data_IF_826791173401
#
_entry.id   IF_826791173401
#
_cell.length_a   1.000
_cell.length_b   1.000
_cell.length_c   1.000
_cell.angle_alpha   90.00
_cell.angle_beta   90.00
_cell.angle_gamma   90.00
#
_symmetry.space_group_name_H-M   'P 1'
#
loop_
_entity.id
_entity.type
_entity.pdbx_description
1 polymer ?
#
# COMPACT_ATOMS: atom_id res chain seq x y z
N UNK A 1 16.77 8.15 -15.85
CA UNK A 1 15.95 7.72 -16.53
C UNK A 1 16.74 6.62 -17.88
N UNK A 2 15.90 6.17 -18.98
CA UNK A 2 16.94 4.93 -19.86
C UNK A 2 16.06 3.93 -19.45
N UNK A 3 15.92 3.05 -20.69
CA UNK A 3 15.65 1.84 -20.25
C UNK A 3 16.58 0.62 -19.81
N UNK A 4 16.23 -0.20 -18.95
CA UNK A 4 16.93 -1.51 -18.73
C UNK A 4 16.27 -2.48 -19.55
N UNK A 5 17.71 -3.46 -20.19
CA UNK A 5 17.08 -4.48 -21.10
C UNK A 5 17.89 -5.44 -21.04
N UNK A 6 17.36 -6.47 -21.28
CA UNK A 6 18.24 -8.12 -21.02
C UNK A 6 18.77 -8.24 -21.85
N UNK A 7 19.84 -9.14 -22.11
CA UNK A 7 20.97 -9.69 -23.20
C UNK A 7 20.06 -9.77 -24.52
N UNK A 8 18.79 -10.12 -24.37
CA UNK A 8 17.78 -10.07 -25.98
C UNK A 8 17.44 -9.17 -26.45
N UNK A 9 17.79 -7.67 -25.63
CA UNK A 9 16.77 -6.33 -26.11
C UNK A 9 15.49 -6.45 -25.40
N UNK A 10 15.07 -7.22 -24.69
CA UNK A 10 13.92 -6.84 -24.14
C UNK A 10 13.85 -6.04 -22.83
N UNK A 11 13.09 -5.22 -23.06
CA UNK A 11 12.47 -3.94 -22.20
C UNK A 11 12.36 -4.48 -20.25
N UNK A 12 13.36 -4.34 -19.68
CA UNK A 12 12.71 -5.17 -18.36
C UNK A 12 12.62 -4.09 -17.08
N UNK A 13 12.86 -3.11 -17.49
CA UNK A 13 12.50 -1.67 -16.24
C UNK A 13 13.26 -0.56 -17.07
N UNK A 14 12.48 0.36 -15.69
CA UNK A 14 13.17 1.87 -16.34
C UNK A 14 13.84 2.63 -15.30
N UNK A 15 15.26 2.93 -15.37
CA UNK A 15 15.92 3.46 -14.41
C UNK A 15 15.62 4.93 -14.07
N UNK A 16 15.68 4.50 -12.26
CA UNK A 16 14.49 5.63 -11.90
C UNK A 16 15.62 6.26 -10.74
N UNK A 17 16.61 5.82 -9.61
CA UNK A 17 17.12 6.19 -9.23
C UNK A 17 18.69 5.26 -8.90
N UNK A 18 19.75 5.94 -7.81
CA UNK A 18 20.64 5.63 -7.75
C UNK A 18 20.49 5.69 -6.23
N UNK A 19 21.51 4.99 -4.98
CA UNK A 19 21.74 5.10 -4.06
C UNK A 19 22.96 5.75 -3.65
N UNK A 20 23.13 6.59 -2.93
CA UNK A 20 24.20 7.93 -3.07
C UNK A 20 23.76 8.36 -1.87
N UNK A 21 25.12 8.66 -1.17
CA UNK A 21 25.82 9.37 0.56
C UNK A 21 26.08 10.76 -0.06
N UNK A 22 26.73 10.97 -1.21
CA UNK A 22 27.29 12.31 -1.14
C UNK A 22 26.77 12.90 -2.73
N UNK A 23 25.84 12.46 -3.61
CA UNK A 23 25.69 12.96 -4.75
C UNK A 23 26.76 11.88 -5.86
N UNK A 24 27.53 11.21 -5.57
CA UNK A 24 28.02 10.07 -6.62
C UNK A 24 27.63 8.73 -6.30
N UNK A 25 28.07 8.33 -7.34
CA UNK A 25 26.74 6.56 -7.27
C UNK A 25 27.99 5.51 -6.73
N UNK A 26 26.81 5.06 -6.08
CA UNK A 26 27.87 3.59 -5.03
C UNK A 26 27.53 2.34 -5.74
N UNK A 27 27.05 2.41 -6.77
CA UNK A 27 27.25 1.27 -7.16
C UNK A 27 25.74 0.49 -7.45
N UNK A 28 25.07 1.24 -6.87
CA UNK A 28 23.56 0.70 -6.44
C UNK A 28 22.50 1.43 -7.31
N UNK A 29 21.92 0.47 -8.50
CA UNK A 29 20.58 1.61 -9.03
C UNK A 29 19.62 1.01 -9.22
N UNK A 30 18.26 1.49 -8.82
CA UNK A 30 16.94 1.20 -9.16
C UNK A 30 16.22 1.50 -10.28
N UNK A 31 15.58 0.14 -10.40
CA UNK A 31 14.48 0.32 -11.81
C UNK A 31 13.26 0.16 -11.32
N UNK A 32 12.27 0.73 -12.06
CA UNK A 32 10.78 0.34 -11.99
C UNK A 32 10.31 -0.58 -13.06
N UNK A 33 10.45 -2.02 -12.73
CA UNK A 33 10.00 -3.28 -12.98
C UNK A 33 8.87 -2.69 -14.40
N UNK A 34 9.13 -3.23 -15.65
CA UNK A 34 8.24 -2.78 -17.00
C UNK A 34 6.62 -3.30 -16.64
N UNK A 35 6.88 -4.55 -16.35
CA UNK A 35 5.08 -4.66 -15.79
C UNK A 35 4.43 -3.45 -15.42
N UNK A 36 5.12 -3.05 -13.97
CA UNK A 36 4.28 -1.99 -13.21
C UNK A 36 4.49 -0.62 -14.07
N UNK A 37 5.64 -0.21 -14.66
CA UNK A 37 5.39 0.87 -16.00
C UNK A 37 4.07 0.64 -16.88
N UNK A 38 4.06 -0.49 -17.61
CA UNK A 38 3.29 -0.80 -18.48
C UNK A 38 1.74 -0.32 -17.95
N UNK A 39 1.32 -0.76 -16.83
CA UNK A 39 0.06 -0.78 -15.90
C UNK A 39 -0.09 0.88 -15.79
N UNK A 40 0.59 1.13 -15.00
CA UNK A 40 0.79 2.78 -15.23
C UNK A 40 0.66 3.61 -16.52
N UNK A 41 1.56 3.28 -17.56
CA UNK A 41 1.03 4.07 -18.87
C UNK A 41 -0.69 3.36 -19.18
N UNK A 42 -0.98 2.18 -19.35
CA UNK A 42 -2.43 2.27 -19.51
C UNK A 42 -3.40 2.86 -18.54
N UNK A 43 -2.93 2.86 -17.33
CA UNK A 43 -3.84 3.74 -16.62
C UNK A 43 -3.98 5.39 -17.48
N UNK A 44 -2.96 5.67 -17.40
CA UNK A 44 -2.82 7.06 -18.32
C UNK A 44 -3.53 7.31 -19.39
N UNK A 45 -3.44 6.25 -20.08
CA UNK A 45 -3.59 6.65 -21.49
C UNK A 45 -5.36 6.22 -21.28
N UNK A 46 -5.90 5.36 -20.85
CA UNK A 46 -7.53 5.44 -20.52
C UNK A 46 -8.07 6.38 -19.85
N UNK A 47 -7.30 6.57 -18.34
CA UNK A 47 -8.24 7.77 -17.60
C UNK A 47 -7.25 8.83 -17.70
N UNK A 48 -6.47 9.46 -18.59
CA UNK A 48 -5.74 10.87 -17.98
C UNK A 48 -4.84 10.95 -16.70
N UNK A 49 -4.90 10.04 -16.13
CA UNK A 49 -4.15 9.67 -14.65
C UNK A 49 -3.95 8.63 -14.22
N UNK A 50 -3.19 8.14 -12.96
CA UNK A 50 -2.90 7.21 -12.30
C UNK A 50 -3.96 7.31 -10.99
N UNK A 51 -5.29 6.30 -11.54
CA UNK A 51 -5.93 6.63 -10.13
C UNK A 51 -5.28 5.59 -9.10
N UNK A 52 -5.27 5.81 -7.73
CA UNK A 52 -4.74 4.77 -6.82
C UNK A 52 -5.80 4.50 -5.87
N UNK A 53 -6.32 3.74 -5.67
CA UNK A 53 -7.38 3.27 -4.17
C UNK A 53 -6.46 3.92 -3.01
N UNK A 54 -7.24 4.51 -2.31
CA UNK A 54 -6.94 4.74 -0.57
C UNK A 54 -8.12 4.32 0.16
N UNK A 55 -7.92 4.17 1.25
CA UNK A 55 -8.76 3.99 2.19
C UNK A 55 -8.84 5.07 3.69
N UNK A 56 -7.97 5.72 3.46
CA UNK A 56 -7.64 6.85 4.77
C UNK A 56 -7.69 6.23 6.25
N UNK A 57 -6.85 5.32 6.44
CA UNK A 57 -5.72 5.02 7.17
C UNK A 57 -4.29 5.19 8.05
N UNK A 58 -3.92 5.17 9.07
CA UNK A 58 -2.53 5.20 9.53
C UNK A 58 -1.92 3.93 9.35
N UNK A 59 -1.02 3.51 8.78
CA UNK A 59 -0.92 1.90 8.55
C UNK A 59 0.29 2.12 9.97
N UNK A 60 0.95 1.09 10.73
CA UNK A 60 2.28 0.81 11.28
C UNK A 60 2.48 -0.66 11.19
N UNK A 61 3.40 -0.94 11.04
CA UNK A 61 3.87 -2.56 11.47
C UNK A 61 4.07 -3.00 12.22
N UNK A 62 3.49 -4.34 12.70
CA UNK A 62 3.79 -4.83 14.16
C UNK A 62 4.95 -5.28 14.62
N UNK A 63 5.67 -4.84 15.45
CA UNK A 63 6.95 -5.50 16.26
C UNK A 63 6.15 -6.47 17.65
N UNK A 64 7.44 -6.78 18.06
CA UNK A 64 6.97 -7.91 19.45
C UNK A 64 6.12 -6.76 20.39
N UNK A 65 6.70 -5.39 20.83
CA UNK A 65 6.08 -4.55 21.25
C UNK A 65 5.09 -4.23 21.81
N UNK A 66 4.31 -4.35 20.25
CA UNK A 66 3.08 -3.73 20.13
C UNK A 66 1.80 -5.34 20.04
N UNK A 67 2.18 -6.42 19.52
CA UNK A 67 1.83 -7.71 19.74
C UNK A 67 1.89 -7.91 21.61
N UNK A 68 2.70 -7.37 22.35
CA UNK A 68 2.68 -7.97 23.44
C UNK A 68 1.24 -6.97 24.71
N UNK A 69 1.48 -5.84 23.69
CA UNK A 69 0.61 -4.99 24.48
C UNK A 69 -1.14 -4.99 23.69
N UNK A 70 -1.58 -5.52 22.74
CA UNK A 70 -2.34 -6.10 21.80
C UNK A 70 -3.16 -6.94 22.26
N UNK A 71 -2.73 -7.79 23.32
CA UNK A 71 -2.81 -9.15 23.96
C UNK A 71 -2.82 -10.24 22.31
N UNK A 72 -1.73 -10.04 21.39
CA UNK A 72 -1.84 -10.75 19.84
C UNK A 72 -0.81 -12.09 20.42
N UNK A 73 -0.75 -13.42 19.98
CA UNK A 73 0.46 -14.23 19.60
C UNK A 73 1.08 -13.34 19.15
N UNK A 74 2.41 -13.65 19.64
CA UNK A 74 3.80 -13.58 18.86
C UNK A 74 3.77 -13.82 16.99
N UNK A 75 3.01 -14.74 16.66
CA UNK A 75 3.39 -15.24 15.04
C UNK A 75 2.16 -14.47 14.19
N UNK A 76 1.19 -13.16 14.94
CA UNK A 76 0.09 -12.57 14.39
C UNK A 76 1.03 -11.90 13.10
N UNK A 77 0.48 -12.14 11.89
CA UNK A 77 0.81 -11.22 10.91
C UNK A 77 -0.04 -10.27 10.36
N UNK A 78 0.46 -9.29 10.06
CA UNK A 78 -0.75 -7.92 9.81
C UNK A 78 -0.22 -6.71 9.92
N UNK A 79 -0.97 -5.33 9.94
CA UNK A 79 -0.78 -4.26 10.15
C UNK A 79 -1.80 -3.86 10.92
N UNK A 80 -1.42 -2.95 11.79
CA UNK A 80 -1.84 -1.97 12.90
C UNK A 80 -2.63 -1.14 12.69
N UNK A 81 -3.51 -0.51 12.02
CA UNK A 81 -4.38 0.62 12.33
C UNK A 81 -3.84 1.52 13.50
N UNK A 82 -3.15 2.28 13.21
CA UNK A 82 -2.97 3.02 14.31
C UNK A 82 -4.13 4.22 14.54
N UNK A 83 -4.20 4.87 12.99
CA UNK A 83 -5.39 5.78 13.09
C UNK A 83 -6.18 5.38 11.45
N UNK A 84 -7.54 6.27 11.51
CA UNK A 84 -8.16 6.25 10.64
C UNK A 84 -8.97 7.41 10.65
N UNK A 85 -8.83 7.93 9.40
CA UNK A 85 -9.81 9.34 8.64
C UNK A 85 -11.11 9.17 9.16
N UNK A 86 -11.20 10.47 9.71
CA UNK A 86 -13.17 10.86 10.14
C UNK A 86 -13.48 10.86 8.85
N UNK A 87 -14.54 10.41 8.35
CA UNK A 87 -15.30 10.35 6.87
C UNK A 87 -14.41 9.83 6.21
N UNK A 88 -13.77 9.02 6.16
CA UNK A 88 -12.71 8.40 5.18
C UNK A 88 -13.71 6.82 4.75
N UNK A 89 -13.08 6.08 3.76
CA UNK A 89 -13.77 5.47 3.48
C UNK A 89 -13.50 4.09 4.32
N UNK A 90 -12.19 3.85 5.26
CA UNK A 90 -12.04 3.18 6.13
C UNK A 90 -13.30 3.20 7.51
N UNK A 91 -13.56 4.34 8.10
CA UNK A 91 -14.09 4.92 9.14
C UNK A 91 -16.14 4.75 8.50
N UNK A 92 -15.84 4.72 7.32
CA UNK A 92 -17.28 4.52 6.90
C UNK A 92 -17.56 3.09 6.79
N UNK A 93 -16.62 2.09 6.88
CA UNK A 93 -16.33 0.33 6.86
C UNK A 93 -16.60 -0.28 8.28
N UNK A 94 -16.40 0.93 8.82
CA UNK A 94 -16.48 0.16 10.51
C UNK A 94 -14.85 0.19 10.98
N UNK A 95 -14.39 0.24 9.89
CA UNK A 95 -12.23 0.16 10.72
C UNK A 95 -12.64 1.21 11.78
N UNK A 96 -11.06 0.76 12.88
CA UNK A 96 -11.09 1.31 14.29
C UNK A 96 -9.81 1.66 14.15
N UNK A 97 -9.30 2.48 14.83
CA UNK A 97 -7.72 2.37 15.60
C UNK A 97 -7.56 1.17 16.31
N UNK A 98 -6.91 0.69 16.48
CA UNK A 98 -6.41 -0.86 17.10
C UNK A 98 -7.10 -2.24 16.68
N UNK A 99 -7.28 -1.46 15.09
CA UNK A 99 -7.49 -3.03 14.50
C UNK A 99 -6.14 -3.51 13.58
N UNK A 100 -5.91 -4.98 13.82
CA UNK A 100 -4.46 -5.38 12.98
C UNK A 100 -5.50 -6.16 11.54
N UNK A 101 -5.29 -5.17 10.54
CA UNK A 101 -5.44 -5.94 9.08
C UNK A 101 -4.38 -6.87 8.42
N UNK A 102 -5.26 -8.31 8.23
CA UNK A 102 -4.28 -9.21 8.03
C UNK A 102 -4.66 -9.78 6.51
N UNK A 103 -5.83 -9.36 6.10
CA UNK A 103 -5.49 -9.65 4.67
C UNK A 103 -6.61 -8.61 4.08
N UNK A 104 -6.24 -8.31 2.30
CA UNK A 104 -7.21 -7.48 1.30
C UNK A 104 -7.76 -8.66 0.49
N UNK A 105 -9.01 -8.31 0.27
CA UNK A 105 -9.74 -9.33 -0.57
C UNK A 105 -9.65 -10.85 -0.78
N UNK A 106 -8.81 -11.18 0.19
CA UNK A 106 -8.47 -12.77 0.43
C UNK A 106 -7.01 -12.81 0.37
N UNK A 107 -6.12 -11.88 -0.26
CA UNK A 107 -4.26 -12.07 -0.10
C UNK A 107 -3.89 -11.29 1.22
N UNK A 108 -2.94 -12.13 2.47
CA UNK A 108 -2.48 -11.97 3.61
C UNK A 108 -1.86 -10.39 3.30
N UNK A 109 -1.43 -9.71 4.20
CA UNK A 109 -0.97 -8.68 4.16
C UNK A 109 -0.36 -8.50 5.24
N UNK A 110 1.01 -8.96 5.28
CA UNK A 110 2.31 -8.78 6.01
C UNK A 110 2.91 -7.62 6.56
N UNK A 111 3.08 -6.00 5.75
CA UNK A 111 3.93 -5.02 6.05
C UNK A 111 2.72 -3.89 5.36
N UNK A 112 3.32 -2.54 5.99
CA UNK A 112 2.92 -1.52 5.47
C UNK A 112 2.83 -1.53 3.75
N UNK A 113 3.77 -1.82 3.35
CA UNK A 113 3.87 -1.44 2.09
C UNK A 113 3.16 -2.22 1.28
N UNK A 114 2.85 -3.19 1.60
CA UNK A 114 1.89 -4.67 1.12
C UNK A 114 0.38 -3.76 1.24
N UNK A 115 0.33 -3.70 2.45
CA UNK A 115 -1.48 -3.12 2.32
C UNK A 115 -1.71 -2.39 1.05
N UNK A 116 -0.32 -1.00 1.46
CA UNK A 116 -0.41 0.31 0.43
C UNK A 116 -0.81 -0.23 -1.15
N UNK A 117 -0.12 -1.37 -1.37
CA UNK A 117 0.15 -1.40 -2.76
C UNK A 117 -1.36 -2.56 -3.41
N UNK A 118 -1.72 -3.56 -2.44
CA UNK A 118 -3.20 -3.81 -2.51
C UNK A 118 -4.23 -2.85 -2.34
N UNK A 119 -4.36 -2.10 -1.89
CA UNK A 119 -4.98 -1.34 -2.10
C UNK A 119 -5.36 -0.56 -3.00
N UNK A 120 -3.81 0.26 -3.17
CA UNK A 120 -3.32 1.08 -4.44
C UNK A 120 -3.96 0.57 -5.40
N UNK A 121 -3.91 -0.99 -5.61
CA UNK A 121 -4.00 -1.55 -7.10
C UNK A 121 -5.67 -1.42 -7.19
N UNK A 122 -6.44 -2.00 -6.18
CA UNK A 122 -8.32 -1.90 -6.29
C UNK A 122 -8.63 -0.65 -7.58
N UNK A 123 -7.81 0.40 -6.78
CA UNK A 123 -8.70 1.86 -7.93
C UNK A 123 -10.04 2.10 -6.82
N UNK A 124 -9.82 3.84 -7.25
CA UNK A 124 -10.59 4.60 -6.38
C UNK A 124 -12.29 4.20 -6.97
N UNK A 125 -13.11 4.04 -6.12
CA UNK A 125 -14.58 3.63 -6.51
C UNK A 125 -14.73 2.06 -6.08
N UNK A 126 -13.69 1.33 -5.73
CA UNK A 126 -13.94 -0.33 -6.36
C UNK A 126 -14.15 -0.50 -4.85
N UNK A 127 -15.19 -1.79 -4.44
CA UNK A 127 -14.46 -2.38 -3.16
C UNK A 127 -13.74 -3.10 -2.80
N UNK A 128 -13.32 -3.00 -1.44
CA UNK A 128 -12.14 -3.51 -1.15
C UNK A 128 -13.18 -4.30 0.50
N UNK A 129 -12.73 -5.79 0.48
CA UNK A 129 -13.06 -6.37 1.31
C UNK A 129 -11.65 -6.66 2.12
N UNK A 130 -11.59 -5.84 3.78
CA UNK A 130 -10.95 -6.02 4.74
C UNK A 130 -11.24 -6.90 5.77
N UNK A 131 -10.25 -8.17 6.01
CA UNK A 131 -10.37 -8.80 6.89
C UNK A 131 -9.31 -8.33 8.05
N UNK A 132 -10.02 -7.81 9.41
CA UNK A 132 -9.48 -7.31 10.54
C UNK A 132 -9.40 -8.40 11.74
N UNK A 133 -8.20 -8.19 12.76
CA UNK A 133 -8.06 -8.84 13.97
C UNK A 133 -8.07 -7.76 15.25
N UNK A 134 -9.87 -7.57 15.54
CA UNK A 134 -10.22 -6.93 16.51
C UNK A 134 -10.44 -7.24 17.81
N UNK A 135 -9.74 -6.76 18.75
CA UNK A 135 -9.77 -7.95 20.02
C UNK A 135 -9.69 -9.03 19.94
N UNK A 136 -8.70 -9.79 19.66
CA UNK A 136 -8.29 -11.20 19.24
C UNK A 136 -9.82 -11.70 18.52
N UNK A 137 -10.77 -11.04 17.89
CA UNK A 137 -11.56 -11.99 16.76
C UNK A 137 -11.51 -11.06 15.44
N UNK A 138 -11.76 -11.94 14.51
CA UNK A 138 -11.41 -12.44 12.71
C UNK A 138 -12.81 -11.04 12.48
N UNK A 139 -12.63 -9.92 11.72
CA UNK A 139 -14.22 -9.63 11.91
C UNK A 139 -13.71 -8.88 9.88
N UNK A 140 -14.52 -9.04 8.89
CA UNK A 140 -14.58 -9.03 7.76
C UNK A 140 -15.22 -7.84 7.25
N UNK A 141 -14.68 -6.92 6.40
CA UNK A 141 -14.95 -4.87 6.70
C UNK A 141 -15.11 -4.95 5.17
N UNK A 142 -16.41 -4.07 4.28
CA UNK A 142 -16.25 -3.63 3.13
C UNK A 142 -16.23 -2.39 2.94
N UNK A 143 -15.08 -2.04 2.27
CA UNK A 143 -14.63 -0.39 2.61
C UNK A 143 -14.37 -0.50 0.79
N UNK A 144 -15.64 1.19 0.55
CA UNK A 144 -15.26 1.32 -0.89
C UNK A 144 -14.34 2.42 -0.89
N UNK A 145 -13.30 2.29 -1.87
CA UNK A 145 -11.89 2.97 -1.97
C UNK A 145 -12.09 4.19 -2.34
N UNK A 146 -11.62 5.48 -1.95
CA UNK A 146 -11.63 6.61 -2.64
C UNK A 146 -10.26 7.11 -2.94
N UNK A 147 -10.53 8.33 -3.74
CA UNK A 147 -9.04 8.57 -3.92
C UNK A 147 -8.21 9.68 -3.28
N UNK A 148 -7.10 9.74 -2.96
CA UNK A 148 -6.26 9.67 -2.05
C UNK A 148 -6.26 11.24 -2.35
N UNK A 149 -6.49 11.85 -1.22
CA UNK A 149 -6.91 14.05 -1.14
C UNK A 149 -4.81 14.06 -1.96
N UNK A 150 -5.09 15.10 -2.47
CA UNK A 150 -4.14 16.07 -2.49
C UNK A 150 -3.36 16.48 -1.43
N UNK A 151 -2.17 16.39 -0.83
CA UNK A 151 -1.40 17.02 0.44
C UNK A 151 -1.90 18.06 0.17
N UNK A 152 -2.50 19.06 1.00
CA UNK A 152 -2.05 20.80 1.25
C UNK A 152 -1.37 21.26 0.75
N UNK A 153 -1.24 21.54 -0.01
CA UNK A 153 0.25 22.70 0.22
C UNK A 153 0.06 23.97 0.83
N UNK A 154 0.89 23.44 2.15
CA UNK A 154 0.93 24.95 3.04
C UNK A 154 1.96 26.02 2.03
N UNK A 155 0.84 26.90 1.80
CA UNK A 155 1.34 28.75 1.57
C UNK A 155 2.19 28.67 2.74
#
# INVERSE_FOLDING_TARGET
GGALVDTRGNLIGINTAIYSNNGGSMGIGFAIPINLAKQVMESILSNGSVARGWIGVEPQNLNKELLESLGLPANTVGVLISGVLEGGPAARAGVLPGDVLIAVNGDSCKDVRQLLNQIAQIGPGNEANLKVLRKGKELSLKAQTGKRPKPKTMN
#
